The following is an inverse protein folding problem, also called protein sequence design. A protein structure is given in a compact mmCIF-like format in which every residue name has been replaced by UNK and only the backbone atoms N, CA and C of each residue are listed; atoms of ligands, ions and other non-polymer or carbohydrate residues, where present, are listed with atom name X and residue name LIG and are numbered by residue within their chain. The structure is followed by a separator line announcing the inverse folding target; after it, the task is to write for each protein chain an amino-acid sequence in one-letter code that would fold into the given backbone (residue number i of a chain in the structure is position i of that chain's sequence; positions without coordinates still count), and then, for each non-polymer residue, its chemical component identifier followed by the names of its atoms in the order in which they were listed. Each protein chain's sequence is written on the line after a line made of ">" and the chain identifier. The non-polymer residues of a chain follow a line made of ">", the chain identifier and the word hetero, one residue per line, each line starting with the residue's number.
data_IF_191825220917
#
_entry.id   IF_191825220917
#
_cell.length_a   1.000
_cell.length_b   1.000
_cell.length_c   1.000
_cell.angle_alpha   90.00
_cell.angle_beta   90.00
_cell.angle_gamma   90.00
#
_symmetry.space_group_name_H-M   'P 1'
#
loop_
_entity.id
_entity.type
_entity.pdbx_description
1 polymer ?
#
# COMPACT_ATOMS: atom_id res chain seq x y z
N UNK A 1 -23.10 -62.36 -43.30
CA UNK A 1 -22.14 -62.58 -42.77
C UNK A 1 -20.90 -62.16 -42.14
N UNK A 2 -20.74 -61.76 -41.13
CA UNK A 2 -19.62 -60.90 -40.66
C UNK A 2 -19.93 -60.48 -39.13
N UNK A 3 -20.12 -61.62 -38.44
CA UNK A 3 -20.13 -60.99 -36.83
C UNK A 3 -18.53 -61.56 -36.45
N UNK A 4 -18.53 -59.81 -36.15
CA UNK A 4 -16.83 -59.72 -34.87
C UNK A 4 -17.08 -59.84 -33.46
N UNK A 5 -16.26 -60.89 -32.41
CA UNK A 5 -16.71 -61.15 -31.43
C UNK A 5 -16.40 -60.01 -30.23
N UNK A 6 -16.61 -59.62 -29.17
CA UNK A 6 -16.45 -58.84 -28.23
C UNK A 6 -15.09 -59.51 -27.18
N UNK A 7 -14.01 -58.54 -27.19
CA UNK A 7 -12.88 -59.16 -25.97
C UNK A 7 -13.21 -58.85 -24.21
N UNK A 8 -13.52 -59.70 -23.52
CA UNK A 8 -13.41 -59.39 -22.33
C UNK A 8 -12.10 -59.79 -22.17
N UNK A 9 -11.91 -58.75 -20.97
CA UNK A 9 -10.75 -58.85 -20.59
C UNK A 9 -10.75 -58.73 -18.77
N UNK A 10 -11.07 -59.74 -18.41
CA UNK A 10 -10.73 -60.21 -16.93
C UNK A 10 -9.97 -59.09 -15.88
N UNK A 11 -10.89 -58.78 -14.59
CA UNK A 11 -10.28 -58.65 -13.59
C UNK A 11 -9.65 -59.96 -12.65
N UNK A 12 -8.49 -59.46 -11.75
CA UNK A 12 -7.45 -59.67 -10.88
C UNK A 12 -7.50 -58.70 -10.07
N UNK A 13 -7.71 -58.76 -8.58
CA UNK A 13 -7.28 -59.68 -7.72
C UNK A 13 -6.36 -59.09 -6.78
N UNK A 14 -6.68 -58.26 -6.04
CA UNK A 14 -5.81 -58.18 -4.43
C UNK A 14 -4.30 -57.92 -4.62
N UNK A 15 -3.95 -56.44 -3.64
CA UNK A 15 -3.36 -57.25 -2.53
C UNK A 15 -3.14 -56.08 -1.71
N UNK A 16 -3.69 -56.13 0.07
CA UNK A 16 -3.99 -55.97 0.92
C UNK A 16 -2.50 -55.34 1.82
N UNK A 17 -2.59 -54.10 1.82
CA UNK A 17 -1.29 -53.43 2.97
C UNK A 17 -2.04 -53.14 4.51
N UNK A 18 -2.44 -53.77 5.56
CA UNK A 18 -3.00 -53.31 6.99
C UNK A 18 -1.70 -52.94 7.47
N UNK A 19 -1.87 -51.78 8.49
CA UNK A 19 -0.99 -51.67 9.34
C UNK A 19 -0.66 -49.67 9.59
N UNK A 20 -0.74 -48.84 10.33
CA UNK A 20 -1.19 -49.24 11.68
C UNK A 20 -1.84 -48.26 12.45
N UNK A 21 -2.90 -48.55 12.61
CA UNK A 21 -3.39 -47.21 14.00
C UNK A 21 -2.65 -46.92 15.01
N UNK A 22 -2.01 -45.97 14.88
CA UNK A 22 -1.70 -45.37 16.70
C UNK A 22 -2.68 -44.65 17.35
N UNK A 23 -4.03 -45.62 18.21
CA UNK A 23 -4.26 -44.81 19.10
C UNK A 23 -3.89 -44.22 20.43
N UNK A 24 -4.02 -42.90 20.24
CA UNK A 24 -3.98 -42.41 21.39
C UNK A 24 -5.46 -41.64 22.24
N UNK A 25 -4.72 -42.52 23.61
CA UNK A 25 -6.39 -42.63 24.52
C UNK A 25 -6.81 -40.93 24.92
N UNK A 26 -8.11 -40.80 25.46
CA UNK A 26 -8.59 -39.85 25.70
C UNK A 26 -8.33 -39.73 27.38
N UNK A 27 -7.72 -39.00 28.11
CA UNK A 27 -8.07 -38.92 29.67
C UNK A 27 -8.50 -37.51 29.92
N UNK A 28 -8.83 -37.14 31.23
CA UNK A 28 -9.96 -36.87 31.54
C UNK A 28 -10.45 -35.36 32.18
N UNK A 29 -11.53 -35.32 32.35
CA UNK A 29 -12.06 -34.28 33.79
C UNK A 29 -11.78 -32.69 34.06
N UNK A 30 -11.68 -31.91 33.69
CA UNK A 30 -12.17 -31.16 33.91
C UNK A 30 -13.71 -30.48 34.57
N UNK A 31 -13.81 -30.47 36.19
CA UNK A 31 -14.85 -30.36 36.68
C UNK A 31 -15.16 -28.77 37.40
N UNK A 32 -16.25 -28.38 36.94
CA UNK A 32 -16.85 -27.03 37.68
C UNK A 32 -15.92 -25.65 38.01
N UNK A 33 -16.55 -24.66 37.19
CA UNK A 33 -16.53 -23.47 37.63
C UNK A 33 -17.50 -22.91 37.50
N UNK A 34 -18.01 -22.60 38.61
CA UNK A 34 -19.70 -22.19 39.06
C UNK A 34 -19.91 -20.68 38.66
N UNK A 35 -20.80 -20.64 37.81
CA UNK A 35 -21.49 -19.12 37.62
C UNK A 35 -21.82 -17.94 38.78
N UNK A 36 -21.20 -17.13 39.22
CA UNK A 36 -21.75 -16.00 40.04
C UNK A 36 -23.02 -15.40 39.03
N UNK A 37 -24.23 -15.65 39.86
CA UNK A 37 -25.30 -14.60 39.44
C UNK A 37 -25.14 -13.59 40.43
N UNK A 38 -25.39 -12.50 40.13
CA UNK A 38 -25.86 -10.96 40.82
C UNK A 38 -25.65 -9.96 40.40
N UNK A 39 -26.43 -9.31 40.24
CA UNK A 39 -26.93 -8.07 40.49
C UNK A 39 -26.54 -6.46 39.38
N UNK A 40 -27.52 -5.94 38.92
CA UNK A 40 -27.55 -4.76 38.16
C UNK A 40 -26.36 -3.92 38.76
N UNK A 41 -25.83 -3.21 37.74
CA UNK A 41 -25.68 -1.60 37.64
C UNK A 41 -25.74 -0.94 36.28
N UNK A 42 -26.36 -0.20 37.00
CA UNK A 42 -27.16 0.61 36.11
C UNK A 42 -26.33 2.07 36.02
N UNK A 43 -25.45 1.97 34.96
CA UNK A 43 -24.62 2.87 34.86
C UNK A 43 -24.92 3.64 33.39
N UNK A 44 -25.17 4.98 32.82
CA UNK A 44 -25.61 5.39 32.14
C UNK A 44 -24.12 6.07 31.65
N UNK A 45 -24.00 5.43 29.96
CA UNK A 45 -23.19 5.70 28.71
C UNK A 45 -23.00 7.32 29.04
N UNK A 46 -22.33 8.17 29.93
CA UNK A 46 -21.54 9.36 29.35
C UNK A 46 -21.01 8.83 27.63
N UNK A 47 -21.71 9.28 26.52
CA UNK A 47 -20.69 9.52 25.37
C UNK A 47 -19.69 10.49 25.77
N UNK A 48 -18.74 9.92 25.47
CA UNK A 48 -17.31 10.15 25.37
C UNK A 48 -17.36 10.83 23.93
N UNK A 49 -18.17 12.43 23.65
CA UNK A 49 -17.69 12.94 22.76
C UNK A 49 -16.14 13.25 22.83
N UNK A 50 -15.74 12.83 21.83
CA UNK A 50 -14.17 13.29 21.78
C UNK A 50 -14.17 14.94 21.04
N UNK A 51 -14.56 15.88 22.48
CA UNK A 51 -13.70 17.25 22.07
C UNK A 51 -12.47 16.68 21.49
N UNK A 52 -11.93 17.12 20.38
CA UNK A 52 -10.54 17.66 20.15
C UNK A 52 -10.15 18.91 21.02
N UNK A 53 -9.30 18.29 21.65
CA UNK A 53 -8.49 19.87 22.18
C UNK A 53 -8.68 20.67 20.81
N UNK A 54 -9.50 21.86 20.96
CA UNK A 54 -9.10 23.09 20.44
C UNK A 54 -7.94 23.63 20.86
N UNK A 55 -6.67 23.54 20.35
CA UNK A 55 -5.57 23.82 20.76
C UNK A 55 -5.43 25.39 20.38
N UNK A 56 -6.04 26.05 21.52
CA UNK A 56 -5.57 27.60 21.91
C UNK A 56 -4.50 27.92 21.10
N UNK A 57 -4.47 28.98 20.04
CA UNK A 57 -3.17 29.53 19.18
C UNK A 57 -2.64 30.30 20.61
N UNK A 58 -2.18 29.80 21.80
CA UNK A 58 -1.24 30.13 22.89
C UNK A 58 -0.18 31.44 21.98
N UNK A 59 -0.06 32.50 22.01
CA UNK A 59 0.89 33.12 21.98
C UNK A 59 1.92 32.95 21.95
N UNK A 60 2.62 31.68 22.36
CA UNK A 60 3.82 31.55 22.68
C UNK A 60 4.76 32.94 22.89
N UNK A 61 5.74 33.00 23.56
CA UNK A 61 6.63 34.34 23.15
C UNK A 61 7.40 33.54 22.00
N UNK A 62 7.08 34.40 20.82
CA UNK A 62 8.21 34.04 19.83
C UNK A 62 9.24 35.17 20.61
N UNK A 63 10.22 33.70 20.95
CA UNK A 63 11.67 34.05 21.22
C UNK A 63 12.41 33.71 20.01
N UNK A 64 11.93 34.86 18.36
CA UNK A 64 12.97 34.77 17.68
C UNK A 64 13.94 35.88 18.14
N UNK A 65 14.93 35.40 19.27
CA UNK A 65 16.20 35.78 18.88
C UNK A 65 17.11 34.88 17.86
N UNK A 66 16.51 35.52 16.33
CA UNK A 66 17.24 35.38 15.27
C UNK A 66 19.15 35.48 15.50
N UNK A 67 19.48 34.45 15.01
CA UNK A 67 20.51 33.95 14.83
C UNK A 67 21.61 35.37 15.08
N UNK A 68 21.17 36.11 14.43
CA UNK A 68 21.94 37.93 14.14
C UNK A 68 22.20 38.57 15.15
N UNK A 69 21.43 38.62 16.25
CA UNK A 69 21.74 39.06 17.98
C UNK A 69 23.02 37.97 18.63
N UNK A 70 23.72 37.50 18.06
CA UNK A 70 24.60 37.16 18.96
C UNK A 70 25.51 37.01 18.23
N UNK A 71 25.85 37.08 16.21
CA UNK A 71 26.96 38.09 15.61
C UNK A 71 26.84 39.52 15.74
N UNK A 72 26.11 40.17 15.83
CA UNK A 72 26.21 41.57 16.37
C UNK A 72 26.58 41.66 17.84
N UNK A 73 26.47 40.75 18.78
CA UNK A 73 27.36 41.08 19.87
C UNK A 73 28.97 41.36 20.55
N UNK A 74 28.80 40.01 19.25
CA UNK A 74 30.51 39.77 18.99
C UNK A 74 31.34 40.80 18.00
N UNK A 75 31.01 42.23 17.46
CA UNK A 75 32.19 42.58 16.78
C UNK A 75 33.27 43.12 16.95
N UNK A 76 34.16 42.30 16.24
CA UNK A 76 35.51 41.88 16.52
C UNK A 76 36.20 43.91 16.95
N UNK A 77 35.29 44.73 16.43
CA UNK A 77 35.62 45.86 16.85
C UNK A 77 36.26 46.12 18.38
N UNK A 78 35.56 45.57 19.36
CA UNK A 78 35.89 45.83 20.96
C UNK A 78 37.26 45.26 20.90
N UNK A 79 37.58 44.24 20.61
CA UNK A 79 38.84 43.49 20.80
C UNK A 79 40.08 43.92 20.22
N UNK A 80 39.95 44.34 18.76
CA UNK A 80 40.92 45.29 18.50
C UNK A 80 41.06 46.63 18.86
N UNK A 81 39.91 47.39 18.71
CA UNK A 81 39.99 48.32 19.67
C UNK A 81 41.14 48.17 21.10
N UNK A 82 40.66 47.16 22.30
CA UNK A 82 41.59 46.92 22.99
C UNK A 82 42.76 46.70 22.69
N UNK A 83 43.23 46.07 21.94
CA UNK A 83 44.60 45.95 21.64
C UNK A 83 45.53 47.14 20.98
N UNK A 84 44.36 48.06 20.12
CA UNK A 84 44.77 49.67 20.22
C UNK A 84 45.21 50.47 21.11
N UNK A 85 44.13 50.43 22.37
CA UNK A 85 44.04 50.86 23.45
C UNK A 85 45.09 50.52 24.39
N UNK A 86 45.80 49.58 24.48
CA UNK A 86 47.31 48.83 25.16
C UNK A 86 48.15 49.23 24.52
N UNK A 87 48.45 49.58 23.09
CA UNK A 87 49.00 49.65 22.50
C UNK A 87 49.46 51.74 22.45
N UNK A 88 48.54 51.96 22.51
CA UNK A 88 48.36 53.72 23.11
C UNK A 88 48.86 54.41 24.22
N UNK A 89 48.57 53.40 25.13
CA UNK A 89 48.38 54.17 26.57
C UNK A 89 49.72 54.45 27.48
N UNK A 90 50.95 53.65 26.89
CA UNK A 90 52.04 54.26 27.90
C UNK A 90 53.09 52.87 27.71
N UNK A 91 54.22 53.17 27.46
CA UNK A 91 55.59 52.41 27.60
C UNK A 91 55.36 51.25 27.20
N UNK A 92 56.33 50.93 25.77
CA UNK A 92 56.46 49.94 25.30
C UNK A 92 57.60 48.96 26.11
N UNK A 93 58.15 48.95 27.18
CA UNK A 93 59.12 48.56 28.34
C UNK A 93 58.31 47.46 29.51
N UNK A 94 57.07 47.38 29.31
CA UNK A 94 56.44 46.65 30.89
C UNK A 94 56.48 45.44 30.20
N UNK A 95 57.15 44.42 30.50
CA UNK A 95 57.49 42.98 30.28
C UNK A 95 55.56 42.25 30.11
N UNK A 96 54.83 42.53 31.31
CA UNK A 96 53.19 42.51 31.33
C UNK A 96 52.25 42.77 30.31
N UNK A 97 52.79 44.40 29.64
CA UNK A 97 52.04 44.61 28.57
C UNK A 97 52.19 43.79 27.38
N UNK A 98 53.77 43.54 27.01
CA UNK A 98 53.94 42.61 26.09
C UNK A 98 53.34 41.17 26.08
N UNK A 99 53.02 40.49 27.53
CA UNK A 99 52.59 39.25 27.49
C UNK A 99 50.98 39.35 27.68
N UNK A 100 50.29 40.57 27.96
CA UNK A 100 49.10 41.04 27.33
C UNK A 100 48.50 41.23 26.18
N UNK A 101 49.49 41.49 25.36
CA UNK A 101 49.45 42.30 24.27
C UNK A 101 49.78 40.58 23.18
N UNK A 102 50.08 39.80 23.43
CA UNK A 102 50.47 38.41 22.76
C UNK A 102 49.13 37.36 23.09
N UNK A 103 48.52 37.92 24.55
CA UNK A 103 47.34 36.81 24.61
C UNK A 103 46.18 37.54 23.81
N UNK A 104 46.58 39.02 23.58
CA UNK A 104 45.27 39.40 23.09
C UNK A 104 44.89 38.92 21.16
N UNK A 105 46.52 39.13 20.92
CA UNK A 105 47.11 38.24 19.78
C UNK A 105 46.74 37.10 19.32
N UNK A 106 46.70 36.38 20.31
CA UNK A 106 46.67 34.91 20.23
C UNK A 106 44.87 34.61 20.04
N UNK A 107 44.26 35.25 21.39
CA UNK A 107 42.88 35.22 21.16
C UNK A 107 42.49 35.82 19.57
N UNK A 108 42.35 36.86 19.19
CA UNK A 108 42.12 37.18 17.88
C UNK A 108 42.54 36.26 16.44
N UNK A 109 43.79 35.80 16.78
CA UNK A 109 44.11 34.74 15.42
C UNK A 109 43.35 33.46 15.95
N UNK A 110 43.25 32.71 16.89
CA UNK A 110 42.20 31.85 17.37
C UNK A 110 40.70 32.09 17.40
N UNK A 111 40.11 33.49 17.30
CA UNK A 111 38.70 33.42 16.55
C UNK A 111 38.48 33.72 15.60
N UNK A 112 39.71 33.99 14.47
CA UNK A 112 39.37 34.24 13.14
C UNK A 112 39.63 32.93 12.65
N UNK A 113 40.27 32.48 13.24
CA UNK A 113 40.54 30.61 12.63
C UNK A 113 38.98 30.08 12.73
N UNK A 114 38.25 30.08 14.29
CA UNK A 114 37.02 29.53 14.26
C UNK A 114 35.88 30.01 13.58
N UNK A 115 36.19 31.46 13.09
CA UNK A 115 35.13 32.51 12.22
C UNK A 115 35.31 31.74 10.72
N UNK A 116 36.12 31.38 10.45
CA UNK A 116 36.65 31.05 9.15
C UNK A 116 36.24 29.53 8.69
N UNK A 117 36.30 28.70 10.24
CA UNK A 117 35.80 27.57 10.09
C UNK A 117 34.17 27.59 9.84
N UNK A 118 33.72 28.02 10.41
CA UNK A 118 32.55 28.22 10.77
C UNK A 118 31.86 28.71 9.40
N UNK A 119 32.71 29.93 8.83
CA UNK A 119 32.06 29.83 7.62
C UNK A 119 32.17 28.98 6.61
N UNK A 120 33.06 28.23 6.76
CA UNK A 120 33.42 27.22 5.94
C UNK A 120 32.04 25.75 5.90
N UNK A 121 31.80 25.71 7.14
CA UNK A 121 30.93 24.80 7.49
C UNK A 121 29.25 25.55 6.97
N UNK A 122 29.19 26.44 7.06
CA UNK A 122 28.34 26.94 6.63
C UNK A 122 27.95 27.28 5.14
N UNK A 123 29.10 27.14 4.61
CA UNK A 123 28.90 27.10 3.38
C UNK A 123 28.66 26.22 2.44
N UNK A 124 29.19 24.67 3.41
CA UNK A 124 29.01 23.27 2.99
C UNK A 124 27.35 23.19 3.29
N UNK A 125 26.87 23.05 4.31
CA UNK A 125 25.67 23.06 5.29
C UNK A 125 24.39 23.80 4.02
N UNK A 126 24.79 25.01 3.72
CA UNK A 126 23.56 25.79 3.10
C UNK A 126 23.12 24.89 1.56
N UNK A 127 24.36 24.20 0.89
CA UNK A 127 23.39 23.39 -0.18
C UNK A 127 23.29 22.12 0.09
N UNK A 128 23.35 21.88 1.21
CA UNK A 128 22.93 20.24 1.22
C UNK A 128 21.35 20.52 2.22
N UNK A 129 21.14 21.86 2.67
CA UNK A 129 19.90 22.30 3.16
C UNK A 129 18.83 22.42 2.39
N UNK A 130 19.64 22.71 0.97
CA UNK A 130 18.69 23.09 -0.41
C UNK A 130 18.40 21.76 -0.69
N UNK A 131 19.10 20.99 -1.12
CA UNK A 131 19.16 19.45 -1.77
C UNK A 131 17.84 18.31 -0.93
N UNK A 132 17.90 18.84 0.39
CA UNK A 132 17.46 17.39 1.21
C UNK A 132 15.92 18.34 1.03
N UNK A 133 15.37 19.74 1.20
CA UNK A 133 14.24 20.65 0.45
C UNK A 133 13.63 19.97 -0.43
N UNK A 134 14.64 19.94 -1.70
CA UNK A 134 14.36 19.46 -2.90
C UNK A 134 13.55 18.14 -2.78
N UNK A 135 14.45 17.17 -2.73
CA UNK A 135 14.16 16.11 -2.37
C UNK A 135 12.73 15.59 -1.34
N UNK A 136 12.32 16.49 -0.31
CA UNK A 136 11.13 16.26 0.45
C UNK A 136 10.15 17.01 -0.94
N UNK A 137 10.17 18.11 -1.47
CA UNK A 137 9.59 18.57 -2.30
C UNK A 137 9.18 17.24 -3.32
N UNK A 138 10.13 16.68 -4.60
CA UNK A 138 9.89 15.67 -5.23
C UNK A 138 9.10 14.59 -4.51
N UNK A 139 9.45 14.05 -3.43
CA UNK A 139 8.82 12.79 -2.99
C UNK A 139 7.63 13.24 -2.33
N UNK A 140 7.02 14.63 -1.93
CA UNK A 140 5.60 14.55 -2.39
C UNK A 140 5.21 15.13 -3.39
N UNK A 141 5.51 15.23 -4.18
CA UNK A 141 5.10 15.38 -5.43
C UNK A 141 4.87 13.83 -5.83
N UNK A 142 5.58 12.87 -5.79
CA UNK A 142 5.55 11.29 -6.21
C UNK A 142 4.44 11.02 -5.12
N UNK A 143 4.13 11.35 -3.79
CA UNK A 143 3.32 10.44 -3.58
C UNK A 143 1.85 10.95 -3.22
N UNK A 144 1.88 12.47 -3.88
CA UNK A 144 0.56 12.68 -4.22
C UNK A 144 -0.14 12.28 -5.63
N UNK A 145 0.57 12.23 -6.76
CA UNK A 145 0.42 11.61 -7.66
C UNK A 145 0.02 10.38 -7.64
N UNK A 146 0.83 9.53 -6.59
CA UNK A 146 0.46 8.19 -6.67
C UNK A 146 -0.75 7.84 -5.58
N UNK A 147 -1.28 8.60 -4.84
CA UNK A 147 -2.33 9.24 -4.09
C UNK A 147 -3.25 8.87 -5.57
N UNK A 148 -3.49 10.05 -6.53
CA UNK A 148 -4.13 10.40 -7.37
C UNK A 148 -4.36 9.38 -8.49
N UNK A 149 -3.72 8.24 -8.73
CA UNK A 149 -3.62 7.24 -9.33
C UNK A 149 -4.18 6.04 -8.68
N UNK A 150 -4.21 6.03 -7.21
CA UNK A 150 -5.00 5.06 -6.53
C UNK A 150 -6.85 5.67 -6.53
N UNK A 151 -6.54 7.18 -6.26
CA UNK A 151 -8.27 7.52 -6.05
C UNK A 151 -9.25 7.40 -7.42
N UNK A 152 -8.20 7.60 -8.54
CA UNK A 152 -8.97 7.18 -9.93
C UNK A 152 -8.97 5.72 -10.10
N UNK A 153 -8.44 4.40 -9.23
CA UNK A 153 -8.87 2.97 -9.42
C UNK A 153 -9.89 2.95 -8.33
N UNK A 154 -9.56 3.77 -7.32
CA UNK A 154 -10.79 3.27 -6.62
C UNK A 154 -11.98 4.21 -6.71
N UNK A 155 -12.35 4.97 -7.29
CA UNK A 155 -13.68 5.87 -7.88
C UNK A 155 -14.27 4.90 -9.42
N UNK A 156 -13.59 3.95 -9.82
CA UNK A 156 -14.30 2.95 -10.86
C UNK A 156 -14.85 1.86 -10.00
N UNK A 157 -14.58 1.33 -8.46
CA UNK A 157 -15.09 0.16 -7.69
C UNK A 157 -15.70 1.05 -6.55
N UNK A 158 -16.36 2.85 -6.30
CA UNK A 158 -17.22 3.07 -5.59
C UNK A 158 -17.99 3.07 -5.68
N UNK A 159 -19.25 2.29 -6.65
CA UNK A 159 -21.11 2.34 -6.41
C UNK A 159 -21.64 1.12 -5.62
N UNK A 160 -20.75 1.00 -4.82
CA UNK A 160 -21.33 -0.54 -4.23
C UNK A 160 -21.17 -1.14 -2.54
N UNK A 161 -19.98 -0.49 -2.05
CA UNK A 161 -19.50 -1.04 -0.91
C UNK A 161 -18.97 -0.44 0.25
N UNK A 162 -20.04 0.83 0.58
CA UNK A 162 -20.06 1.83 1.40
C UNK A 162 -20.40 1.39 3.22
N UNK A 163 -21.00 0.36 2.68
CA UNK A 163 -21.37 0.02 4.75
C UNK A 163 -20.79 -1.10 5.19
N UNK A 164 -19.79 -1.90 4.47
CA UNK A 164 -18.84 -2.79 4.98
C UNK A 164 -17.62 -2.12 5.47
N UNK A 165 -17.36 -1.21 4.76
CA UNK A 165 -16.29 -0.23 5.03
C UNK A 165 -16.04 0.13 6.50
N UNK A 166 -16.70 0.70 7.06
CA UNK A 166 -17.11 1.54 7.90
C UNK A 166 -17.10 0.64 9.67
N UNK A 167 -16.91 -0.65 9.88
CA UNK A 167 -16.94 -1.26 10.74
C UNK A 167 -15.77 -1.56 10.73
N UNK A 168 -14.54 -1.71 11.37
CA UNK A 168 -13.38 -2.01 11.65
C UNK A 168 -13.81 -3.26 11.97
N UNK A 169 -14.37 -3.78 12.50
CA UNK A 169 -14.51 -4.98 13.81
C UNK A 169 -15.17 -6.47 12.49
N UNK A 170 -14.37 -7.44 13.04
CA UNK A 170 -15.15 -8.49 12.39
C UNK A 170 -16.45 -8.89 12.43
N UNK A 171 -17.34 -9.29 11.90
CA UNK A 171 -18.27 -10.12 12.41
C UNK A 171 -18.04 -11.52 13.23
N UNK A 172 -17.26 -12.65 12.62
CA UNK A 172 -17.11 -13.68 12.73
C UNK A 172 -16.26 -13.49 14.38
N UNK A 173 -14.85 -12.90 14.39
CA UNK A 173 -14.02 -12.88 15.65
C UNK A 173 -13.70 -11.86 16.37
N UNK A 174 -14.27 -10.57 15.86
CA UNK A 174 -15.16 -9.33 16.97
C UNK A 174 -13.49 -8.46 17.16
N UNK A 175 -12.40 -9.15 16.07
CA UNK A 175 -10.88 -8.38 16.03
C UNK A 175 -11.00 -7.23 14.88
N UNK A 176 -10.06 -6.42 15.13
CA UNK A 176 -10.38 -5.12 14.53
C UNK A 176 -9.76 -5.30 12.81
N UNK A 177 -10.23 -6.09 12.29
CA UNK A 177 -9.87 -6.18 10.33
C UNK A 177 -11.27 -6.33 9.50
N UNK A 178 -11.17 -5.78 8.47
CA UNK A 178 -12.64 -6.23 7.80
C UNK A 178 -12.84 -7.76 7.39
N UNK A 179 -14.05 -8.08 7.47
CA UNK A 179 -14.55 -9.73 7.49
C UNK A 179 -13.82 -10.50 6.43
N UNK A 180 -13.65 -10.02 5.49
CA UNK A 180 -13.34 -10.43 4.31
C UNK A 180 -11.58 -11.02 4.26
N UNK A 181 -10.98 -10.54 5.02
CA UNK A 181 -9.53 -10.82 5.61
C UNK A 181 -9.60 -11.33 7.05
N UNK A 182 -10.26 -12.13 7.25
CA UNK A 182 -10.37 -13.03 8.60
C UNK A 182 -9.60 -14.54 8.50
N UNK A 183 -8.50 -14.17 9.37
CA UNK A 183 -7.26 -15.35 9.19
C UNK A 183 -8.22 -16.61 9.87
N UNK A 184 -9.18 -16.83 10.94
CA UNK A 184 -9.44 -17.71 11.62
C UNK A 184 -10.72 -18.23 10.88
N UNK A 185 -11.55 -17.27 9.85
CA UNK A 185 -12.30 -18.02 9.14
C UNK A 185 -12.22 -17.69 7.71
N UNK A 186 -11.07 -18.14 6.76
CA UNK A 186 -10.63 -17.42 6.01
C UNK A 186 -11.45 -17.74 4.50
N UNK A 187 -12.22 -19.32 4.59
CA UNK A 187 -13.44 -19.10 3.35
C UNK A 187 -14.65 -19.24 3.31
N UNK A 188 -15.48 -18.39 2.76
CA UNK A 188 -16.98 -17.78 2.66
C UNK A 188 -17.87 -19.11 3.07
N UNK A 189 -17.28 -20.45 3.22
CA UNK A 189 -18.30 -21.45 3.37
C UNK A 189 -18.15 -21.51 5.14
N UNK A 190 -16.95 -21.38 5.60
CA UNK A 190 -16.98 -21.30 7.06
C UNK A 190 -17.68 -19.93 7.71
N UNK A 191 -17.36 -19.12 6.85
CA UNK A 191 -18.06 -17.50 7.67
C UNK A 191 -19.36 -17.57 7.40
N UNK A 192 -20.37 -18.40 6.35
CA UNK A 192 -21.82 -19.12 6.69
C UNK A 192 -21.94 -19.66 7.84
N UNK A 193 -21.05 -20.98 7.81
CA UNK A 193 -21.74 -21.65 8.88
C UNK A 193 -21.68 -20.93 10.16
N UNK A 194 -20.12 -19.71 10.50
CA UNK A 194 -20.45 -19.10 11.73
C UNK A 194 -21.59 -18.39 11.82
N UNK A 195 -22.12 -17.52 10.55
CA UNK A 195 -23.36 -16.30 10.75
C UNK A 195 -24.53 -17.50 11.20
N UNK A 196 -24.60 -18.65 10.53
CA UNK A 196 -25.53 -19.82 10.70
C UNK A 196 -25.97 -20.22 12.57
N UNK A 197 -24.35 -20.48 12.70
CA UNK A 197 -24.58 -20.49 14.65
C UNK A 197 -24.70 -19.41 15.01
N UNK A 198 -24.24 -18.42 14.42
CA UNK A 198 -24.56 -17.10 15.69
C UNK A 198 -26.39 -16.30 15.08
N UNK A 199 -26.97 -17.39 14.62
CA UNK A 199 -28.30 -17.01 13.88
C UNK A 199 -27.74 -15.54 13.44
N UNK A 200 -26.96 -15.08 12.22
CA UNK A 200 -27.14 -13.70 12.16
C UNK A 200 -27.54 -13.70 10.86
N UNK A 201 -28.01 -12.22 10.33
CA UNK A 201 -28.34 -12.24 9.24
C UNK A 201 -27.37 -12.04 8.14
N UNK A 202 -27.73 -13.21 6.74
CA UNK A 202 -26.59 -12.92 5.83
C UNK A 202 -26.60 -11.91 4.71
N UNK A 203 -27.10 -10.71 5.10
CA UNK A 203 -27.60 -9.51 4.45
C UNK A 203 -26.39 -8.50 5.15
N UNK A 204 -26.49 -8.41 6.80
CA UNK A 204 -25.74 -6.92 6.96
C UNK A 204 -24.98 -7.60 8.26
N UNK A 205 -24.96 -8.77 8.27
CA UNK A 205 -24.46 -9.50 10.01
C UNK A 205 -24.64 -9.07 10.99
N UNK A 206 -25.65 -7.71 11.72
CA UNK A 206 -26.01 -6.79 13.02
C UNK A 206 -27.20 -7.48 13.16
N UNK A 207 -28.10 -7.94 12.91
CA UNK A 207 -29.36 -8.87 13.25
C UNK A 207 -29.41 -10.25 13.11
N UNK A 208 -30.38 -11.02 14.29
CA UNK A 208 -30.74 -12.32 14.06
C UNK A 208 -31.66 -12.25 13.02
N UNK A 209 -31.36 -13.68 12.01
CA UNK A 209 -32.30 -14.10 11.10
C UNK A 209 -33.58 -14.37 11.38
N UNK A 210 -34.75 -13.75 11.10
CA UNK A 210 -35.92 -13.73 10.96
C UNK A 210 -36.50 -12.02 11.12
N UNK A 211 -35.64 -11.20 11.49
CA UNK A 211 -36.13 -9.74 11.47
C UNK A 211 -35.92 -9.41 9.93
N UNK A 212 -36.46 -8.49 9.72
CA UNK A 212 -37.03 -7.83 7.83
C UNK A 212 -35.69 -7.32 7.98
N UNK A 213 -34.43 -7.01 7.56
CA UNK A 213 -33.24 -6.16 6.93
C UNK A 213 -33.67 -5.06 6.34
N UNK A 214 -33.71 -3.95 7.58
CA UNK A 214 -33.62 -2.53 6.37
C UNK A 214 -32.39 -2.14 5.44
N UNK A 215 -31.05 -3.13 5.43
CA UNK A 215 -30.50 -2.71 4.31
C UNK A 215 -30.54 -3.97 3.43
N UNK A 216 -31.33 -5.06 3.04
CA UNK A 216 -31.60 -5.83 2.09
C UNK A 216 -32.23 -5.55 0.66
N UNK A 217 -33.11 -3.99 1.22
CA UNK A 217 -33.82 -3.10 0.04
C UNK A 217 -32.85 -2.61 -0.23
N UNK A 218 -31.55 -1.42 0.29
CA UNK A 218 -30.92 -1.00 -0.63
C UNK A 218 -29.82 -2.05 -0.63
N UNK A 219 -29.76 -3.26 -0.55
CA UNK A 219 -28.20 -4.00 -1.06
C UNK A 219 -28.67 -4.12 -2.25
N UNK A 220 -27.73 -3.83 -3.20
CA UNK A 220 -27.90 -4.07 -4.10
C UNK A 220 -26.96 -5.72 -4.46
N UNK A 221 -27.42 -6.15 -5.82
CA UNK A 221 -27.02 -7.93 -6.33
C UNK A 221 -25.36 -7.67 -6.18
N UNK A 222 -24.87 -9.08 -5.92
CA UNK A 222 -23.27 -9.26 -6.26
C UNK A 222 -23.36 -9.56 -7.46
N UNK A 223 -22.18 -8.85 -8.43
CA UNK A 223 -21.91 -9.30 -10.15
C UNK A 223 -21.41 -10.56 -10.29
N UNK A 224 -21.05 -11.17 -9.17
CA UNK A 224 -20.72 -12.34 -9.68
C UNK A 224 -21.57 -13.78 -9.11
N UNK A 225 -22.65 -13.52 -8.34
CA UNK A 225 -23.21 -14.36 -8.20
C UNK A 225 -24.75 -14.27 -8.28
N UNK A 226 -24.78 -12.64 -8.20
CA UNK A 226 -26.72 -12.28 -8.56
C UNK A 226 -26.99 -12.59 -6.82
N UNK A 227 -26.84 -12.71 -6.24
CA UNK A 227 -27.50 -12.93 -4.89
C UNK A 227 -27.04 -11.51 -3.78
N UNK A 228 -28.32 -11.25 -3.05
CA UNK A 228 -27.93 -10.04 -2.06
C UNK A 228 -27.64 -11.33 -0.59
N UNK A 229 -26.20 -10.68 -0.78
CA UNK A 229 -25.44 -11.03 0.73
C UNK A 229 -24.12 -10.04 0.77
N UNK A 230 -23.36 -10.51 2.01
CA UNK A 230 -21.98 -9.42 2.34
C UNK A 230 -21.09 -10.17 1.53
N UNK A 231 -20.14 -8.87 0.94
CA UNK A 231 -18.78 -9.64 -0.05
C UNK A 231 -18.02 -10.42 0.67
N UNK A 232 -17.70 -10.67 1.78
CA UNK A 232 -17.15 -11.75 2.60
C UNK A 232 -17.60 -13.23 2.62
N UNK A 233 -19.06 -12.75 2.10
CA UNK A 233 -19.72 -14.47 2.00
C UNK A 233 -19.94 -14.82 0.75
N UNK A 234 -19.12 -14.15 -0.53
CA UNK A 234 -19.27 -14.41 -1.52
C UNK A 234 -18.42 -15.82 -1.88
N UNK A 235 -19.32 -17.25 -2.14
CA UNK A 235 -18.39 -18.28 -2.33
C UNK A 235 -17.69 -17.87 -4.10
N UNK A 236 -17.99 -17.43 -5.03
CA UNK A 236 -17.37 -16.95 -6.07
C UNK A 236 -16.55 -16.83 -5.99
N UNK A 237 -16.15 -15.59 -4.93
CA UNK A 237 -15.07 -14.49 -4.57
C UNK A 237 -14.30 -15.25 -3.40
N UNK A 238 -14.59 -16.10 -2.84
CA UNK A 238 -13.94 -16.28 -1.51
C UNK A 238 -14.27 -17.26 -0.82
N UNK A 239 -14.79 -18.52 -1.70
CA UNK A 239 -14.90 -19.91 -1.44
C UNK A 239 -13.83 -20.48 -1.11
N UNK A 240 -13.85 -21.65 -0.83
CA UNK A 240 -12.63 -22.85 -0.78
C UNK A 240 -11.65 -23.09 -2.41
N UNK A 241 -12.92 -23.27 -3.38
CA UNK A 241 -12.18 -23.56 -4.75
C UNK A 241 -11.93 -21.68 -5.60
N UNK A 242 -12.43 -21.22 -4.73
CA UNK A 242 -11.67 -19.49 -5.26
C UNK A 242 -10.80 -19.43 -4.84
N UNK A 243 -10.31 -19.36 -3.64
CA UNK A 243 -9.41 -19.28 -2.61
C UNK A 243 -7.99 -20.06 -3.11
N UNK A 244 -8.46 -21.17 -3.47
CA UNK A 244 -7.04 -22.10 -4.04
C UNK A 244 -6.77 -22.15 -5.28
N UNK A 245 -7.91 -21.43 -6.08
CA UNK A 245 -7.39 -21.03 -7.72
C UNK A 245 -6.65 -20.16 -7.62
N UNK A 246 -6.89 -19.00 -7.14
CA UNK A 246 -6.45 -17.49 -6.54
C UNK A 246 -4.89 -17.84 -5.66
N UNK A 247 -4.47 -18.87 -4.89
CA UNK A 247 -2.74 -19.17 -4.30
C UNK A 247 -2.35 -19.82 -5.55
N UNK A 248 -2.83 -21.23 -6.55
CA UNK A 248 -2.07 -21.34 -7.56
C UNK A 248 -1.92 -20.53 -8.83
N UNK A 249 -3.18 -19.56 -9.17
CA UNK A 249 -2.00 -18.43 -9.92
C UNK A 249 -0.74 -17.60 -9.09
N UNK A 250 -1.47 -17.62 -7.83
CA UNK A 250 -0.34 -16.61 -7.01
C UNK A 250 1.29 -17.37 -7.40
N UNK A 251 1.02 -18.73 -7.23
CA UNK A 251 2.44 -19.71 -7.29
C UNK A 251 3.38 -19.47 -8.61
N UNK A 252 2.17 -19.86 -9.77
CA UNK A 252 2.65 -20.03 -10.63
C UNK A 252 3.48 -18.58 -11.01
N UNK A 253 2.78 -17.52 -10.58
CA UNK A 253 3.64 -16.22 -10.74
C UNK A 253 4.67 -15.91 -10.45
N UNK A 254 4.70 -16.62 -9.17
CA UNK A 254 5.86 -16.51 -8.24
C UNK A 254 6.63 -17.32 -9.06
N UNK A 255 6.57 -18.50 -9.47
CA UNK A 255 7.39 -19.45 -10.17
C UNK A 255 7.79 -18.66 -11.78
N UNK A 256 7.22 -17.89 -12.17
CA UNK A 256 7.21 -17.60 -13.36
C UNK A 256 8.58 -16.65 -13.07
N UNK A 257 8.34 -15.21 -12.32
CA UNK A 257 9.15 -14.27 -11.68
C UNK A 257 10.53 -15.21 -10.74
N UNK A 258 10.66 -15.90 -10.15
CA UNK A 258 11.81 -17.04 -10.03
C UNK A 258 12.44 -17.64 -11.24
N UNK A 259 11.83 -18.28 -12.35
CA UNK A 259 12.42 -18.46 -13.32
C UNK A 259 12.99 -16.93 -14.36
N UNK A 260 12.37 -15.66 -14.22
CA UNK A 260 12.76 -14.61 -14.29
C UNK A 260 14.04 -14.38 -14.27
N UNK A 261 14.22 -14.17 -12.92
CA UNK A 261 15.42 -14.21 -12.33
C UNK A 261 16.73 -14.89 -12.54
N UNK A 262 16.28 -16.34 -12.35
CA UNK A 262 17.55 -17.39 -12.79
C UNK A 262 18.06 -16.97 -14.25
N UNK A 263 17.33 -16.79 -14.85
CA UNK A 263 17.30 -16.36 -16.81
C UNK A 263 18.38 -14.94 -16.29
N UNK A 264 18.15 -14.26 -15.56
CA UNK A 264 19.00 -12.95 -15.21
C UNK A 264 20.26 -12.66 -14.66
N UNK A 265 19.93 -14.11 -13.69
CA UNK A 265 21.52 -14.21 -13.24
C UNK A 265 22.65 -15.15 -14.11
N UNK A 266 21.72 -16.29 -14.73
CA UNK A 266 22.67 -17.15 -15.99
C UNK A 266 23.15 -16.51 -16.99
N UNK A 267 22.80 -15.31 -16.93
CA UNK A 267 23.46 -14.40 -18.14
C UNK A 267 24.94 -13.69 -17.58
N UNK A 268 25.98 -14.77 -18.38
CA UNK A 268 27.23 -14.32 -18.49
C UNK A 268 27.05 -12.57 -19.11
N UNK A 269 28.12 -11.93 -18.06
CA UNK A 269 28.67 -10.97 -18.64
C UNK A 269 29.69 -10.88 -20.26
N UNK A 270 28.21 -11.42 -21.47
CA UNK A 270 28.61 -10.55 -22.29
C UNK A 270 28.27 -9.84 -23.12
N UNK A 271 28.80 -8.40 -23.03
CA UNK A 271 28.66 -7.45 -23.90
C UNK A 271 27.76 -7.99 -24.90
N UNK A 272 26.42 -7.41 -25.07
CA UNK A 272 26.12 -7.43 -26.10
C UNK A 272 25.96 -6.76 -27.19
N UNK A 273 27.20 -6.78 -27.88
CA UNK A 273 28.20 -6.46 -29.17
C UNK A 273 27.61 -6.77 -30.78
N UNK A 274 26.19 -7.71 -30.26
CA UNK A 274 25.98 -7.84 -31.85
C UNK A 274 24.53 -7.27 -32.25
N UNK A 275 24.12 -6.26 -31.68
CA UNK A 275 23.15 -5.18 -31.90
C UNK A 275 23.30 -3.84 -32.75
N UNK A 276 24.75 -3.31 -32.41
CA UNK A 276 25.04 -2.39 -33.36
C UNK A 276 24.76 -2.50 -34.80
N UNK A 277 24.82 -3.55 -35.41
CA UNK A 277 24.86 -3.66 -36.32
C UNK A 277 23.34 -4.55 -37.78
N UNK A 278 22.45 -4.29 -36.68
CA UNK A 278 21.04 -4.16 -37.22
C UNK A 278 21.17 -2.65 -37.47
N UNK A 279 21.33 -2.71 -39.00
CA UNK A 279 21.82 -1.87 -40.05
C UNK A 279 19.89 -0.97 -40.04
N UNK A 280 20.78 0.51 -40.14
CA UNK A 280 19.30 1.65 -39.87
C UNK A 280 18.17 0.99 -41.18
N UNK A 281 18.43 0.35 -41.67
CA UNK A 281 17.76 -0.42 -43.10
C UNK A 281 16.87 -1.61 -42.34
N UNK A 282 17.29 -2.27 -41.49
CA UNK A 282 16.14 -3.38 -40.77
C UNK A 282 15.49 -2.71 -39.47
N UNK A 283 15.83 -1.70 -38.97
CA UNK A 283 15.03 -0.71 -38.32
C UNK A 283 13.69 -0.27 -39.15
N UNK A 284 14.28 0.36 -40.63
CA UNK A 284 13.49 1.06 -41.31
C UNK A 284 12.41 0.05 -41.96
N UNK A 285 12.78 -0.98 -42.40
CA UNK A 285 11.99 -2.18 -42.70
C UNK A 285 11.04 -2.58 -41.74
N UNK A 286 11.35 -3.15 -40.21
CA UNK A 286 10.45 -3.45 -39.11
C UNK A 286 9.22 -2.15 -39.09
N UNK A 287 9.44 -0.73 -39.11
CA UNK A 287 9.08 0.61 -38.71
C UNK A 287 7.55 0.40 -40.40
N UNK A 288 8.40 0.17 -41.57
CA UNK A 288 7.30 -0.15 -42.71
C UNK A 288 6.23 -1.42 -42.08
N UNK A 289 6.46 -2.29 -41.77
CA UNK A 289 5.97 -3.72 -41.42
C UNK A 289 4.91 -3.04 -40.38
N UNK A 290 5.36 -2.44 -39.50
CA UNK A 290 4.08 -2.06 -38.08
C UNK A 290 3.12 -1.15 -38.86
N UNK A 291 3.60 0.20 -39.76
CA UNK A 291 2.74 0.87 -40.28
C UNK A 291 1.89 0.10 -41.37
N UNK A 292 2.16 -0.90 -42.17
CA UNK A 292 0.76 -1.26 -42.60
C UNK A 292 0.43 -2.15 -42.50
N UNK A 293 0.80 -3.20 -41.04
CA UNK A 293 -0.28 -3.55 -40.47
C UNK A 293 -1.48 -3.11 -39.14
N UNK A 294 -1.41 -1.53 -39.17
CA UNK A 294 -2.14 -0.81 -38.54
C UNK A 294 -3.14 -0.19 -39.66
N UNK A 295 -2.74 0.30 -40.76
CA UNK A 295 -3.86 0.46 -41.77
C UNK A 295 -4.39 -0.68 -42.27
N UNK A 296 -3.51 -2.22 -42.54
CA UNK A 296 -4.63 -3.28 -42.20
C UNK A 296 -6.01 -3.80 -41.36
N UNK A 297 -5.65 -3.35 -40.28
CA UNK A 297 -6.61 -3.27 -39.31
C UNK A 297 -7.71 -2.22 -39.35
N UNK A 298 -7.12 -1.37 -39.55
CA UNK A 298 -8.29 0.24 -39.64
C UNK A 298 -9.10 -0.28 -40.93
N UNK A 299 -9.08 -0.67 -42.33
CA UNK A 299 -9.61 -0.71 -43.21
C UNK A 299 -10.54 -2.05 -42.90
N UNK A 300 -9.90 -2.99 -42.52
CA UNK A 300 -10.75 -4.02 -41.90
C UNK A 300 -12.07 -3.69 -40.86
N UNK A 301 -11.76 -2.70 -39.97
CA UNK A 301 -12.78 -2.08 -39.38
C UNK A 301 -13.80 -1.66 -39.77
N UNK A 302 -13.35 -0.47 -40.85
CA UNK A 302 -14.07 0.31 -41.60
C UNK A 302 -14.96 -0.49 -42.72
N UNK A 303 -14.48 -1.93 -43.32
CA UNK A 303 -15.10 -2.53 -44.13
C UNK A 303 -16.95 -3.65 -43.62
N UNK A 304 -16.24 -3.29 -41.78
CA UNK A 304 -17.17 -4.53 -41.05
C UNK A 304 -18.54 -3.33 -40.86
N UNK A 305 -18.18 -2.32 -40.40
CA UNK A 305 -19.54 -1.51 -40.54
C UNK A 305 -19.93 -1.03 -41.76
N UNK A 306 -19.81 -0.51 -43.06
CA UNK A 306 -20.36 -0.78 -44.24
C UNK A 306 -21.46 -1.98 -44.16
N UNK A 307 -21.48 -3.21 -44.02
CA UNK A 307 -22.00 -4.23 -44.35
C UNK A 307 -23.19 -4.38 -42.96
N UNK A 308 -23.71 -3.59 -42.30
CA UNK A 308 -24.62 -3.43 -40.89
C UNK A 308 -25.51 -2.79 -41.28
N UNK A 309 -25.56 -1.86 -41.99
CA UNK A 309 -26.47 -0.74 -42.32
C UNK A 309 -27.76 -0.92 -43.67
N UNK A 310 -27.29 -1.81 -44.23
CA UNK A 310 -28.65 -2.70 -45.31
C UNK A 310 -29.61 -3.68 -45.07
N UNK A 311 -30.00 -3.35 -44.02
CA UNK A 311 -31.06 -4.74 -43.70
C UNK A 311 -32.14 -4.29 -42.70
N UNK A 312 -33.06 -3.16 -42.81
CA UNK A 312 -34.69 -2.95 -42.44
C UNK A 312 -35.13 -2.02 -43.37
N UNK A 313 -36.00 -1.97 -44.39
CA UNK A 313 -37.31 -1.67 -44.61
C UNK A 313 -37.91 -1.83 -45.90
N UNK A 314 -38.26 -3.40 -45.52
CA UNK A 314 -39.36 -3.48 -45.97
C UNK A 314 -40.27 -4.62 -45.28
N UNK A 315 -41.21 -4.20 -44.71
CA UNK A 315 -42.45 -4.71 -44.51
C UNK A 315 -43.25 -4.05 -43.78
N UNK A 316 -44.08 -2.93 -44.49
CA UNK A 316 -45.23 -2.44 -43.92
C UNK A 316 -46.58 -2.71 -45.09
N UNK A 317 -46.49 -3.92 -45.11
CA UNK A 317 -48.05 -4.77 -46.49
C UNK A 317 -48.82 -4.71 -45.41
N UNK A 318 -50.11 -3.90 -45.75
CA UNK A 318 -51.40 -4.51 -45.62
C UNK A 318 -51.61 -5.74 -44.85
N UNK A 319 -52.39 -5.41 -43.68
CA UNK A 319 -54.14 -6.04 -44.41
C UNK A 319 -55.31 -5.38 -42.68
N UNK A 320 -56.46 -5.23 -43.60
CA UNK A 320 -57.96 -5.09 -43.23
C UNK A 320 -58.20 -4.81 -41.92
#
# INVERSE_FOLDING_TARGET
>A
MGDKPRKLKKLSTAMDTHQQVKSQKPNPKFTGIESPSSEGHDSGRKTLRWNSPVMDRGKGPKATASASTWEERLENNSLHTLVDQISGNGGDKSEENQQLKSICLFVLNKYSQLKASHENNMSQLKPRIEDLVNQIQQMKFETERAAEMLSKEESVQESFVTQQRFNNKCFCCKSNHPTYKCDIFPTAEARHHMMEALKLCKVCGTHQTGERCVVEESLSECKHCKKKHLLALCEHKYGAAAIAKKQEQVLKQLERNARKQLRSKSGQNIPKQKNLLASKSSRRRERRRKTGRKEEEYAEETSEEEDEEMVEDEDSELDF
#
